data_IF_378660753400
#
_entry.id   IF_378660753400
#
_cell.length_a   1.000
_cell.length_b   1.000
_cell.length_c   1.000
_cell.angle_alpha   90.00
_cell.angle_beta   90.00
_cell.angle_gamma   90.00
#
_symmetry.space_group_name_H-M   'P 1'
#
loop_
_entity.id
_entity.type
_entity.pdbx_description
1 polymer ?
#
# COMPACT_ATOMS: atom_id res chain seq x y z
N UNK A 1 -2.35 -14.59 4.56
CA UNK A 1 -0.95 -14.61 4.71
C UNK A 1 -0.45 -13.37 4.11
N UNK A 2 -0.75 -13.16 3.17
CA UNK A 2 -0.39 -12.22 1.57
C UNK A 2 -0.34 -10.45 2.73
N UNK A 3 -1.45 -10.23 2.72
CA UNK A 3 -1.88 -8.75 3.66
C UNK A 3 -0.51 -8.72 4.97
N UNK A 4 -0.67 -8.96 5.78
CA UNK A 4 0.13 -9.37 6.61
C UNK A 4 1.47 -8.87 6.43
N UNK A 5 2.17 -9.24 5.38
CA UNK A 5 3.43 -9.09 4.77
C UNK A 5 3.10 -7.81 3.68
N UNK A 6 2.48 -7.20 3.31
CA UNK A 6 2.21 -5.81 3.11
C UNK A 6 2.26 -5.04 4.08
N UNK A 7 1.59 -5.42 5.18
CA UNK A 7 1.52 -4.52 6.72
C UNK A 7 3.00 -4.27 7.28
N UNK A 8 3.70 -5.28 7.19
CA UNK A 8 4.82 -5.45 7.86
C UNK A 8 6.12 -4.74 7.05
N UNK A 9 5.99 -4.68 5.84
CA UNK A 9 6.91 -3.83 4.87
C UNK A 9 6.47 -2.42 4.81
N UNK A 10 4.90 -2.27 4.85
CA UNK A 10 4.83 -0.64 5.41
C UNK A 10 5.09 -0.03 6.67
N UNK A 11 5.31 -1.13 7.61
CA UNK A 11 6.03 -0.71 8.85
C UNK A 11 7.35 -0.15 8.55
N UNK A 12 7.97 -1.27 8.32
CA UNK A 12 9.47 -1.28 8.19
C UNK A 12 9.79 0.27 7.30
N UNK A 13 9.40 0.45 5.94
CA UNK A 13 9.12 1.75 5.16
C UNK A 13 9.39 3.20 6.36
N UNK A 14 8.02 2.84 6.89
CA UNK A 14 7.61 4.28 7.57
C UNK A 14 8.37 4.54 8.75
N UNK A 15 8.79 3.30 9.47
CA UNK A 15 9.61 3.63 11.11
C UNK A 15 11.18 3.57 10.32
N UNK A 16 11.21 3.21 9.40
CA UNK A 16 13.18 2.72 9.03
C UNK A 16 13.38 4.50 9.02
N UNK A 17 14.78 4.13 8.98
CA UNK A 17 15.77 5.72 8.83
C UNK A 17 15.73 5.60 7.26
N UNK A 18 15.25 6.19 6.69
CA UNK A 18 15.16 6.52 5.49
C UNK A 18 14.95 7.51 4.67
N UNK A 19 15.49 8.41 3.94
CA UNK A 19 15.84 9.83 3.10
C UNK A 19 14.40 9.81 2.47
N UNK A 20 13.35 10.99 2.67
CA UNK A 20 12.09 10.91 2.22
C UNK A 20 11.62 10.55 1.22
N UNK A 21 12.67 10.87 0.21
CA UNK A 21 12.33 10.78 -1.62
C UNK A 21 13.19 9.09 -1.48
N UNK A 22 13.66 8.63 -0.91
CA UNK A 22 13.54 7.35 -0.47
C UNK A 22 12.36 5.87 -0.29
N UNK A 23 11.64 6.46 0.75
CA UNK A 23 10.96 6.18 1.41
C UNK A 23 9.59 6.31 0.25
N UNK A 24 9.16 7.76 -0.46
CA UNK A 24 7.93 7.66 -1.35
C UNK A 24 8.18 6.68 -2.36
N UNK A 25 9.25 6.67 -2.73
CA UNK A 25 9.95 5.57 -4.08
C UNK A 25 9.67 4.13 -3.56
N UNK A 26 9.66 3.89 -2.26
CA UNK A 26 9.47 2.34 -1.65
C UNK A 26 7.93 2.23 -1.76
N UNK A 27 7.11 3.29 -0.67
CA UNK A 27 6.07 3.17 -1.07
C UNK A 27 5.75 3.15 -2.42
N UNK A 28 5.64 4.02 -2.98
CA UNK A 28 5.02 3.61 -4.21
C UNK A 28 5.75 2.16 -5.01
N UNK A 29 6.60 1.80 -5.11
CA UNK A 29 6.59 0.05 -5.21
C UNK A 29 6.32 -1.10 -4.43
N UNK A 30 5.08 -0.29 -3.24
CA UNK A 30 4.73 -1.38 -2.66
C UNK A 30 3.25 -0.96 -2.95
N UNK A 31 2.57 0.35 -3.24
CA UNK A 31 1.56 -0.37 -4.21
C UNK A 31 1.55 -0.77 -5.61
N UNK A 32 2.32 -0.60 -6.62
CA UNK A 32 1.98 -1.50 -7.71
C UNK A 32 2.64 -3.24 -7.03
N UNK A 33 3.04 -3.12 -6.59
CA UNK A 33 2.92 -4.78 -5.61
C UNK A 33 1.54 -4.99 -4.98
N UNK A 34 1.26 -4.54 -4.52
CA UNK A 34 -0.04 -4.85 -4.34
C UNK A 34 -1.29 -5.21 -5.18
N UNK A 35 -1.25 -4.01 -6.30
CA UNK A 35 -2.09 -3.67 -7.70
C UNK A 35 -1.81 -5.13 -8.06
N UNK A 36 -0.70 -5.35 -8.51
CA UNK A 36 -0.47 -6.88 -9.24
C UNK A 36 -0.98 -7.95 -8.41
N UNK A 37 -0.89 -7.78 -7.10
CA UNK A 37 -1.01 -8.80 -6.32
C UNK A 37 -2.31 -9.26 -5.96
N UNK A 38 -3.24 -8.49 -5.90
CA UNK A 38 -4.55 -8.47 -5.52
C UNK A 38 -5.13 -8.15 -6.70
N UNK A 39 -5.15 -8.17 -7.99
CA UNK A 39 -5.97 -7.68 -9.08
C UNK A 39 -6.36 -6.46 -9.05
N UNK A 40 -5.81 -5.52 -7.99
CA UNK A 40 -6.63 -4.35 -8.18
C UNK A 40 -7.29 -3.71 -9.28
N UNK A 41 -8.13 -3.15 -9.04
CA UNK A 41 -8.74 -2.19 -10.47
C UNK A 41 -7.95 -0.68 -10.34
N UNK A 42 -7.91 -0.22 -11.53
CA UNK A 42 -6.75 1.07 -11.39
C UNK A 42 -7.71 2.16 -11.63
N UNK A 43 -9.25 2.22 -11.34
CA UNK A 43 -10.21 2.92 -10.83
C UNK A 43 -10.83 2.65 -9.81
N UNK A 44 -11.21 3.58 -8.94
CA UNK A 44 -12.37 3.51 -7.60
C UNK A 44 -13.47 2.41 -8.04
N UNK A 45 -13.20 1.44 -7.87
CA UNK A 45 -14.15 0.99 -7.57
C UNK A 45 -15.07 0.23 -5.92
N UNK A 46 -16.00 0.16 -5.77
CA UNK A 46 -16.60 0.47 -4.48
C UNK A 46 -16.93 -1.02 -4.08
N UNK A 47 -17.52 -1.39 -5.12
CA UNK A 47 -17.67 -3.09 -4.74
C UNK A 47 -16.60 -3.87 -4.23
N UNK A 48 -15.46 -3.61 -5.29
CA UNK A 48 -14.05 -4.47 -5.29
C UNK A 48 -13.68 -3.83 -3.84
N UNK A 49 -13.85 -2.58 -3.06
CA UNK A 49 -13.68 -2.05 -1.84
C UNK A 49 -14.43 -2.78 -0.90
N UNK A 50 -15.53 -2.54 -1.10
CA UNK A 50 -16.39 -3.73 0.15
C UNK A 50 -16.15 -4.64 0.18
N UNK A 51 -15.93 -5.67 -0.99
CA UNK A 51 -15.05 -7.00 -0.56
C UNK A 51 -14.08 -7.10 0.11
N UNK A 52 -13.08 -6.15 -0.19
CA UNK A 52 -11.38 -6.16 0.18
C UNK A 52 -11.21 -5.20 1.10
N UNK A 53 -12.01 -4.54 2.15
CA UNK A 53 -11.75 -3.62 3.03
C UNK A 53 -10.60 -3.14 3.73
N UNK A 54 -9.90 -4.47 3.64
CA UNK A 54 -8.64 -4.67 4.80
C UNK A 54 -7.26 -4.08 3.81
N UNK A 55 -7.57 -4.68 2.71
CA UNK A 55 -6.59 -4.43 1.73
C UNK A 55 -6.42 -2.84 1.01
N UNK A 56 -8.02 -2.36 1.31
CA UNK A 56 -8.25 -1.04 0.33
C UNK A 56 -7.93 0.00 1.32
N UNK A 57 -7.92 -0.51 2.85
CA UNK A 57 -7.55 0.13 4.14
C UNK A 57 -6.40 0.49 3.86
N UNK A 58 -5.40 -0.51 3.81
CA UNK A 58 -3.88 -0.35 3.91
C UNK A 58 -3.11 0.15 2.64
N UNK A 59 -4.21 -0.15 1.73
CA UNK A 59 -3.37 0.52 0.22
C UNK A 59 -3.81 2.28 0.23
N UNK A 60 -4.80 2.82 1.17
CA UNK A 60 -5.09 3.81 1.12
C UNK A 60 -4.03 4.68 2.25
N UNK A 61 -3.87 4.07 3.31
CA UNK A 61 -2.35 4.42 4.10
C UNK A 61 -1.31 4.94 3.94
N UNK A 62 -1.14 3.40 2.69
CA UNK A 62 0.11 3.49 2.08
C UNK A 62 0.03 4.83 1.09
N UNK A 63 -0.78 5.31 0.37
CA UNK A 63 -1.07 6.15 -0.42
C UNK A 63 -0.96 7.42 0.10
N UNK A 64 -1.54 7.56 1.39
CA UNK A 64 -1.44 9.18 1.93
C UNK A 64 -0.29 9.23 2.53
N UNK A 65 0.72 8.13 2.85
CA UNK A 65 1.61 8.31 3.32
C UNK A 65 2.81 8.75 2.45
N UNK A 66 2.77 8.57 1.09
CA UNK A 66 3.81 9.10 -0.37
C UNK A 66 3.25 10.35 -0.71
N UNK A 67 2.39 10.74 0.24
CA UNK A 67 1.93 12.21 -0.02
C UNK A 67 2.80 13.28 0.66
N UNK A 68 3.25 12.70 2.27
CA UNK A 68 4.02 13.35 2.94
C UNK A 68 5.61 13.54 2.76
#
# INVERSE_FOLDING_TARGET
MMLKYYTKRYEVITQGTYPANRKKLMLANLMSEMEASYDMPMHRNPDWDMQNAEISELYRKISDSKKL
#
